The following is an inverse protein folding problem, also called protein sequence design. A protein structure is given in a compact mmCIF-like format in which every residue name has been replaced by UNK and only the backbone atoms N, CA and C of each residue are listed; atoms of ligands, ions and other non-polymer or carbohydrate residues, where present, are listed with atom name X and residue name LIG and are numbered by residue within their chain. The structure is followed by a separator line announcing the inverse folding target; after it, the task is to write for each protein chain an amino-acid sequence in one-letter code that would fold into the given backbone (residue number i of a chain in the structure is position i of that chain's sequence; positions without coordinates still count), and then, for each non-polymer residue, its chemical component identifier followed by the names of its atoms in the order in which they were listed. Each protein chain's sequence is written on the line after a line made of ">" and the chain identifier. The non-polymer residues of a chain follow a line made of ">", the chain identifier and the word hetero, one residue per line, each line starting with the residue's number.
data_IF_901657901181
#
_entry.id   IF_901657901181
#
_cell.length_a   1.000
_cell.length_b   1.000
_cell.length_c   1.000
_cell.angle_alpha   90.00
_cell.angle_beta   90.00
_cell.angle_gamma   90.00
#
_symmetry.space_group_name_H-M   'P 1'
#
loop_
_entity.id
_entity.type
_entity.pdbx_description
1 polymer ?
#
# COMPACT_ATOMS: atom_id res chain seq x y z
N UNK A 1 -5.56 -17.45 -13.97
CA UNK A 1 -4.54 -15.95 -14.24
C UNK A 1 -5.14 -14.90 -13.42
N UNK A 2 -6.18 -14.69 -14.21
CA UNK A 2 -6.60 -13.33 -13.42
C UNK A 2 -7.43 -13.46 -12.11
N UNK A 3 -7.62 -14.90 -11.27
CA UNK A 3 -7.77 -14.77 -10.23
C UNK A 3 -6.73 -14.59 -9.28
N UNK A 4 -5.48 -14.99 -9.87
CA UNK A 4 -4.64 -14.90 -9.27
C UNK A 4 -3.85 -13.68 -8.94
N UNK A 5 -4.18 -13.01 -9.73
CA UNK A 5 -3.44 -11.35 -10.27
C UNK A 5 -4.66 -10.22 -8.83
N UNK A 6 -5.76 -10.83 -8.55
CA UNK A 6 -6.51 -10.45 -7.73
C UNK A 6 -6.45 -10.71 -6.51
N UNK A 7 -5.87 -11.87 -6.26
CA UNK A 7 -5.27 -12.13 -5.17
C UNK A 7 -3.63 -11.52 -4.79
N UNK A 8 -3.20 -11.52 -5.84
CA UNK A 8 -2.05 -10.08 -5.24
C UNK A 8 -2.03 -8.88 -4.85
N UNK A 9 -3.33 -8.32 -5.68
CA UNK A 9 -3.85 -7.16 -5.25
C UNK A 9 -4.21 -7.26 -4.09
N UNK A 10 -5.03 -8.02 -3.70
CA UNK A 10 -5.36 -8.12 -2.24
C UNK A 10 -4.47 -8.30 -1.26
N UNK A 11 -3.52 -8.72 -1.20
CA UNK A 11 -2.26 -9.05 -0.91
C UNK A 11 -1.79 -7.75 -0.66
N UNK A 12 -1.15 -7.00 -1.48
CA UNK A 12 0.20 -6.01 -1.58
C UNK A 12 -1.20 -4.61 -1.35
N UNK A 13 -2.35 -4.96 -0.86
CA UNK A 13 -3.00 -3.67 -0.65
C UNK A 13 -3.69 -3.62 1.13
N UNK A 14 -3.99 -5.27 1.48
CA UNK A 14 -3.46 -4.87 2.91
C UNK A 14 -1.76 -4.84 3.31
N UNK A 15 -0.80 -5.14 2.51
CA UNK A 15 0.44 -4.71 3.27
C UNK A 15 0.50 -3.25 3.15
N UNK A 16 -0.20 -2.36 2.15
CA UNK A 16 0.00 -0.92 2.28
C UNK A 16 -0.75 0.03 3.17
N UNK A 17 -2.15 -0.90 3.73
CA UNK A 17 -2.60 -0.57 4.63
C UNK A 17 -2.25 -0.51 6.74
N UNK A 18 -1.89 -2.20 6.35
CA UNK A 18 -1.17 -2.39 7.81
C UNK A 18 0.25 -1.31 7.65
N UNK A 19 1.39 -1.28 6.99
CA UNK A 19 2.20 -0.57 6.62
C UNK A 19 1.94 0.76 6.95
N UNK A 20 0.67 1.72 6.33
CA UNK A 20 0.40 2.76 6.89
C UNK A 20 -0.13 2.99 8.50
N UNK A 21 -0.41 2.21 8.78
CA UNK A 21 -1.05 2.15 10.56
C UNK A 21 0.31 2.05 10.98
N UNK A 22 1.26 0.85 10.87
CA UNK A 22 2.14 0.95 11.51
C UNK A 22 3.49 2.21 11.79
N UNK A 23 3.08 2.71 10.36
CA UNK A 23 4.02 4.12 10.58
C UNK A 23 3.67 5.22 10.28
N UNK A 24 2.31 4.91 11.25
CA UNK A 24 1.41 6.94 11.46
C UNK A 24 2.26 7.47 12.22
N UNK A 25 3.08 7.14 13.55
CA UNK A 25 3.11 7.45 14.40
C UNK A 25 5.05 7.42 14.57
N UNK A 26 5.37 6.68 13.58
CA UNK A 26 6.69 6.05 13.46
C UNK A 26 7.86 7.11 12.78
N UNK A 27 8.94 7.16 13.11
CA UNK A 27 9.88 8.08 13.30
C UNK A 27 10.32 7.70 11.43
N UNK A 28 10.55 9.16 10.86
CA UNK A 28 11.32 8.67 9.46
C UNK A 28 12.71 8.16 9.30
N UNK A 29 13.04 8.20 8.24
CA UNK A 29 14.37 7.23 7.58
C UNK A 29 15.38 8.12 8.61
N UNK A 30 15.28 9.17 9.11
CA UNK A 30 16.41 10.17 9.73
C UNK A 30 16.44 9.90 11.43
N UNK A 31 15.32 9.01 11.76
CA UNK A 31 15.05 9.00 13.68
C UNK A 31 14.98 9.71 14.16
N UNK A 32 14.31 11.24 13.57
CA UNK A 32 14.27 12.77 14.19
C UNK A 32 13.23 13.20 13.79
N UNK A 33 12.77 12.87 12.60
CA UNK A 33 11.37 13.36 12.15
C UNK A 33 10.48 12.28 12.57
N UNK A 34 9.34 13.02 12.44
CA UNK A 34 8.17 11.96 12.19
C UNK A 34 7.91 11.64 10.57
N UNK A 35 7.61 10.79 10.45
CA UNK A 35 7.01 10.12 9.25
C UNK A 35 6.24 11.30 8.65
N UNK A 36 5.80 11.72 7.49
CA UNK A 36 4.53 12.45 6.94
C UNK A 36 3.80 12.01 5.17
N UNK A 37 2.67 13.00 5.52
CA UNK A 37 1.78 11.78 4.48
C UNK A 37 2.56 12.50 2.92
N UNK A 38 3.01 13.48 2.97
CA UNK A 38 3.49 13.77 1.89
C UNK A 38 4.82 12.80 0.77
N UNK A 39 5.79 12.66 2.44
CA UNK A 39 6.99 12.01 2.03
C UNK A 39 7.01 10.36 2.02
N UNK A 40 6.84 10.23 2.86
CA UNK A 40 6.79 8.75 3.38
C UNK A 40 5.48 7.97 3.07
N UNK A 41 4.25 8.57 3.65
CA UNK A 41 3.20 7.77 3.30
C UNK A 41 2.55 7.79 1.65
N UNK A 42 3.30 8.85 0.87
CA UNK A 42 2.83 8.81 -0.13
C UNK A 42 3.13 7.26 -0.92
N UNK A 43 4.01 6.90 -0.95
CA UNK A 43 4.71 5.71 -1.66
C UNK A 43 3.60 4.43 -0.86
N UNK A 44 3.05 4.61 -0.26
CA UNK A 44 2.21 3.56 0.49
C UNK A 44 0.84 3.80 -0.03
N UNK A 45 0.26 4.96 -0.52
CA UNK A 45 -1.05 5.25 -1.24
C UNK A 45 -0.73 4.63 -2.51
N UNK A 46 0.68 5.44 -2.97
CA UNK A 46 0.56 4.68 -4.85
C UNK A 46 0.66 3.52 -4.77
N UNK A 47 0.65 2.85 -4.16
CA UNK A 47 1.34 0.93 -3.63
C UNK A 47 -0.28 0.50 -3.46
N UNK A 48 -1.16 1.10 -2.67
CA UNK A 48 -2.73 1.05 -2.49
C UNK A 48 -3.43 1.00 -3.37
N UNK A 49 -3.14 2.30 -4.20
CA UNK A 49 -3.99 2.47 -5.75
C UNK A 49 -3.40 1.53 -6.37
N UNK A 50 -2.47 0.94 -6.91
CA UNK A 50 -2.16 0.01 -8.19
C UNK A 50 -2.44 -1.40 -7.36
N UNK A 51 -2.69 -1.65 -5.70
CA UNK A 51 -3.07 -2.81 -5.61
C UNK A 51 -4.90 -3.14 -5.90
N UNK A 52 -5.19 -1.91 -5.94
CA UNK A 52 -6.92 -1.85 -6.03
C UNK A 52 -6.96 -1.83 -7.49
N UNK A 53 -5.75 -1.28 -8.42
CA UNK A 53 -5.73 -1.58 -9.93
C UNK A 53 -6.08 -3.22 -10.12
N UNK A 54 -4.71 -3.64 -9.82
CA UNK A 54 -4.45 -5.59 -10.06
C UNK A 54 -5.75 -6.17 -9.46
N UNK A 55 -6.42 -5.65 -8.28
CA UNK A 55 -7.94 -6.43 -7.77
C UNK A 55 -8.82 -5.96 -8.58
N UNK A 56 -8.93 -5.05 -9.44
CA UNK A 56 -10.24 -5.22 -10.59
C UNK A 56 -9.80 -5.72 -11.98
N UNK A 57 -8.77 -5.71 -12.36
CA UNK A 57 -7.75 -6.25 -12.89
C UNK A 57 -8.38 -8.05 -13.18
N UNK A 58 -8.32 -8.80 -12.31
CA UNK A 58 -8.19 -9.76 -11.66
C UNK A 58 -9.44 -9.66 -11.44
N UNK A 59 -10.49 -9.30 -10.90
CA UNK A 59 -11.76 -9.72 -10.45
C UNK A 59 -12.97 -9.56 -11.98
N UNK A 60 -12.31 -8.71 -13.46
CA UNK A 60 -12.95 -8.90 -14.23
C UNK A 60 -13.06 -10.00 -15.36
N UNK A 61 -14.24 -10.31 -15.48
CA UNK A 61 -14.58 -11.66 -16.18
C UNK A 61 -13.80 -11.94 -17.08
#
# INVERSE_FOLDING_TARGET
>A
MKYLTGLIGMWIFSDAVYSTILYLNSPSYDGKTKQTWKKDHSIRVVRGVLAIALMVMGGKK
#
